data_IF_660432070223
#
_entry.id   IF_660432070223
#
_cell.length_a   1.000
_cell.length_b   1.000
_cell.length_c   1.000
_cell.angle_alpha   90.00
_cell.angle_beta   90.00
_cell.angle_gamma   90.00
#
_symmetry.space_group_name_H-M   'P 1'
#
loop_
_entity.id
_entity.type
_entity.pdbx_description
1 polymer ?
#
# COMPACT_ATOMS: atom_id res chain seq x y z
N UNK A 1 -22.04 -9.59 -5.04
CA UNK A 1 -20.65 -9.16 -5.15
C UNK A 1 -19.83 -9.04 -6.10
N UNK A 2 -19.64 -7.69 -6.88
CA UNK A 2 -18.94 -8.20 -7.74
C UNK A 2 -17.89 -8.72 -7.31
N UNK A 3 -17.15 -9.19 -8.74
CA UNK A 3 -15.90 -9.98 -8.39
C UNK A 3 -14.67 -8.91 -8.41
N UNK A 4 -13.33 -8.92 -7.65
CA UNK A 4 -12.20 -7.86 -7.76
C UNK A 4 -11.86 -7.80 -9.33
N UNK A 5 -12.01 -8.47 -10.12
CA UNK A 5 -11.75 -9.07 -11.74
C UNK A 5 -12.85 -7.86 -12.56
N UNK A 6 -13.71 -7.80 -12.00
CA UNK A 6 -14.97 -7.55 -12.50
C UNK A 6 -14.97 -5.68 -12.37
N UNK A 7 -14.34 -5.58 -11.11
CA UNK A 7 -13.82 -4.06 -10.87
C UNK A 7 -13.06 -3.70 -11.52
N UNK A 8 -11.64 -4.22 -12.09
CA UNK A 8 -10.33 -4.24 -12.68
C UNK A 8 -10.87 -3.54 -14.13
N UNK A 9 -11.49 -4.90 -14.86
CA UNK A 9 -11.99 -4.82 -16.13
C UNK A 9 -12.97 -3.36 -16.22
N UNK A 10 -14.07 -2.68 -15.22
CA UNK A 10 -14.63 -1.93 -15.33
C UNK A 10 -13.86 -0.75 -14.77
N UNK A 11 -12.94 -0.87 -14.24
CA UNK A 11 -12.12 0.55 -13.89
C UNK A 11 -11.58 0.85 -15.46
N UNK A 12 -10.82 -0.30 -15.88
CA UNK A 12 -10.42 -0.15 -17.15
C UNK A 12 -11.14 0.29 -18.72
N UNK A 13 -12.14 -0.56 -18.58
CA UNK A 13 -13.30 0.56 -19.31
C UNK A 13 -13.94 2.13 -19.17
N UNK A 14 -13.32 2.74 -18.26
CA UNK A 14 -13.83 3.76 -17.26
C UNK A 14 -12.94 4.80 -17.24
N UNK A 15 -11.47 4.45 -17.78
CA UNK A 15 -10.41 5.44 -17.20
C UNK A 15 -10.15 6.13 -18.84
N UNK A 16 -10.35 5.85 -19.76
CA UNK A 16 -10.44 6.75 -21.10
C UNK A 16 -11.15 7.73 -20.67
N UNK A 17 -12.17 7.65 -20.04
CA UNK A 17 -13.51 8.82 -20.33
C UNK A 17 -13.18 9.42 -19.02
N UNK A 18 -11.97 9.39 -17.98
CA UNK A 18 -11.63 9.56 -16.90
C UNK A 18 -10.22 10.97 -17.12
N UNK A 19 -10.84 12.08 -17.15
CA UNK A 19 -9.66 13.41 -17.10
C UNK A 19 -9.19 13.76 -15.77
N UNK A 20 -7.81 13.65 -15.76
CA UNK A 20 -6.89 13.94 -14.63
C UNK A 20 -6.35 15.56 -14.40
N UNK A 21 -6.68 15.89 -13.17
CA UNK A 21 -6.35 17.75 -13.34
C UNK A 21 -7.40 18.32 -13.56
N UNK A 22 -8.60 18.18 -13.35
CA UNK A 22 -9.85 18.65 -13.77
C UNK A 22 -10.24 19.70 -12.39
N UNK A 23 -10.15 21.42 -12.30
CA UNK A 23 -10.40 21.59 -11.45
C UNK A 23 -11.12 22.02 -10.73
N UNK A 24 -12.82 21.70 -11.31
CA UNK A 24 -13.78 20.94 -10.83
C UNK A 24 -14.38 19.72 -9.85
N UNK A 25 -12.78 19.02 -10.05
CA UNK A 25 -12.59 17.25 -9.79
C UNK A 25 -13.47 17.40 -8.09
N UNK A 26 -14.30 16.57 -7.85
CA UNK A 26 -15.26 16.51 -6.57
C UNK A 26 -14.87 14.74 -5.90
N UNK A 27 -14.55 14.72 -5.32
CA UNK A 27 -14.56 13.25 -4.11
C UNK A 27 -15.99 12.54 -4.25
N UNK A 28 -16.34 11.21 -4.58
CA UNK A 28 -17.52 10.83 -4.34
C UNK A 28 -17.82 11.06 -2.75
N UNK A 29 -19.06 11.21 -2.29
CA UNK A 29 -19.08 11.58 -0.88
C UNK A 29 -19.54 9.88 -0.51
N UNK A 30 -18.99 10.05 0.78
CA UNK A 30 -19.71 8.84 1.35
C UNK A 30 -18.46 7.74 1.68
N UNK A 31 -18.68 6.59 2.81
CA UNK A 31 -17.90 5.70 2.84
C UNK A 31 -18.44 4.29 2.41
N UNK A 32 -17.63 2.93 1.31
CA UNK A 32 -17.86 2.12 1.57
C UNK A 32 -17.84 1.19 2.32
N UNK A 33 -18.38 0.88 3.19
CA UNK A 33 -18.24 -0.72 4.20
C UNK A 33 -18.58 -2.19 4.08
N UNK A 34 -17.76 -2.74 4.92
CA UNK A 34 -17.70 -4.35 4.96
C UNK A 34 -18.01 -4.68 6.24
N UNK A 35 -19.52 -5.31 6.65
CA UNK A 35 -19.61 -5.74 8.23
C UNK A 35 -19.12 -6.61 8.93
N UNK A 36 -18.50 -6.51 9.89
CA UNK A 36 -18.11 -6.60 11.31
C UNK A 36 -17.65 -8.54 10.75
N UNK A 37 -16.98 -8.93 10.52
CA UNK A 37 -16.88 -10.63 9.86
C UNK A 37 -15.23 -10.68 10.40
N UNK A 38 -15.23 -12.38 10.85
CA UNK A 38 -14.10 -12.54 11.15
C UNK A 38 -12.63 -12.80 10.31
N UNK A 39 -11.68 -12.81 10.65
CA UNK A 39 -10.70 -12.58 9.69
C UNK A 39 -10.64 -14.65 9.47
N UNK A 40 -10.38 -14.78 8.48
CA UNK A 40 -10.30 -15.89 7.99
C UNK A 40 -8.46 -16.39 8.04
N UNK A 41 -8.71 -17.71 9.24
CA UNK A 41 -7.39 -17.65 8.97
C UNK A 41 -6.33 -18.42 8.34
N UNK A 42 -6.82 -19.39 7.27
CA UNK A 42 -6.19 -19.72 6.14
C UNK A 42 -5.22 -18.92 5.03
N UNK A 43 -6.65 -17.50 4.74
CA UNK A 43 -5.94 -16.42 3.83
C UNK A 43 -4.95 -15.72 4.48
N UNK A 44 -5.16 -15.28 6.23
CA UNK A 44 -4.50 -14.49 6.99
C UNK A 44 -2.74 -15.43 7.23
N UNK A 45 -2.89 -17.07 7.39
CA UNK A 45 -1.62 -17.85 6.93
C UNK A 45 -0.66 -17.76 6.42
N UNK A 46 -1.28 -17.84 5.14
CA UNK A 46 -1.12 -17.72 4.01
C UNK A 46 -0.19 -16.32 3.45
N UNK A 47 -0.72 -14.94 4.16
CA UNK A 47 -0.18 -13.96 4.20
C UNK A 47 1.11 -13.97 4.99
N UNK A 48 1.16 -14.36 6.04
CA UNK A 48 2.21 -14.51 6.91
C UNK A 48 3.42 -14.83 6.27
N UNK A 49 3.16 -15.89 5.92
CA UNK A 49 4.26 -16.75 5.13
C UNK A 49 4.97 -15.69 4.05
N UNK A 50 4.00 -15.76 3.52
CA UNK A 50 4.62 -14.74 1.82
C UNK A 50 5.36 -12.94 2.60
N UNK A 51 4.70 -12.67 3.38
CA UNK A 51 5.43 -11.40 3.69
C UNK A 51 6.39 -11.60 5.09
N UNK A 52 6.53 -13.14 5.72
CA UNK A 52 7.36 -13.47 6.81
C UNK A 52 6.95 -12.54 8.15
N UNK A 53 5.82 -12.59 8.43
CA UNK A 53 5.52 -12.59 9.70
C UNK A 53 5.06 -14.09 10.23
N UNK A 54 5.23 -13.99 12.12
CA UNK A 54 5.01 -14.75 12.84
C UNK A 54 3.11 -15.61 12.47
N UNK A 55 3.79 -16.88 12.85
CA UNK A 55 2.21 -17.66 12.20
C UNK A 55 1.22 -17.18 14.02
N UNK A 56 1.94 -16.59 14.75
CA UNK A 56 1.21 -16.16 16.21
C UNK A 56 0.88 -15.16 16.53
N UNK A 57 0.27 -14.53 17.10
CA UNK A 57 0.49 -12.79 17.55
C UNK A 57 -0.49 -12.04 16.94
N UNK A 58 -0.90 -11.02 17.38
CA UNK A 58 -1.73 -10.07 16.62
C UNK A 58 -2.07 -9.85 15.53
N UNK A 59 -3.03 -9.34 14.93
CA UNK A 59 -2.88 -9.38 13.70
C UNK A 59 -1.86 -8.34 12.81
N UNK A 60 -1.28 -9.15 11.44
CA UNK A 60 -0.65 -7.91 10.87
C UNK A 60 -0.65 -6.70 10.74
N UNK A 61 -0.26 -5.35 10.61
CA UNK A 61 -0.67 -3.93 10.78
C UNK A 61 -0.66 -3.64 9.29
N UNK A 62 -0.45 -4.28 8.20
CA UNK A 62 -0.86 -4.29 6.69
C UNK A 62 -2.08 -5.05 6.61
N UNK A 63 -2.20 -6.02 7.50
CA UNK A 63 -3.63 -7.14 7.08
C UNK A 63 -4.83 -6.36 6.71
N UNK A 64 -5.00 -5.18 7.55
CA UNK A 64 -6.34 -4.44 7.88
C UNK A 64 -6.89 -3.75 5.85
N UNK A 65 -5.35 -3.15 5.64
CA UNK A 65 -5.44 -2.62 4.40
C UNK A 65 -5.91 -3.76 3.02
N UNK A 66 -5.16 -5.29 3.38
CA UNK A 66 -5.44 -5.94 2.42
C UNK A 66 -6.96 -6.31 2.37
N UNK A 67 -7.48 -6.62 3.34
CA UNK A 67 -8.82 -7.13 3.85
C UNK A 67 -9.89 -6.22 3.48
N UNK A 68 -9.39 -4.64 3.24
CA UNK A 68 -10.59 -3.66 2.46
C UNK A 68 -9.68 -3.24 1.49
N UNK A 69 -8.89 -3.68 0.39
CA UNK A 69 -8.42 -3.27 -0.94
C UNK A 69 -9.88 -4.16 -1.91
N UNK A 70 -10.55 -4.79 -1.51
CA UNK A 70 -11.87 -5.06 -2.98
C UNK A 70 -12.81 -3.44 -2.87
N UNK A 71 -12.88 -3.18 -1.31
CA UNK A 71 -13.52 -1.77 -0.85
C UNK A 71 -12.50 -0.47 -1.84
N UNK A 72 -11.69 -0.51 -1.61
CA UNK A 72 -10.83 0.64 -2.14
C UNK A 72 -10.85 0.27 -3.79
N UNK A 73 -10.80 -0.55 -4.66
CA UNK A 73 -11.18 -0.70 -6.00
C UNK A 73 -12.45 -0.56 -6.05
N UNK A 74 -13.18 -0.72 -5.67
CA UNK A 74 -14.68 -0.47 -6.18
C UNK A 74 -14.62 0.96 -5.76
N UNK A 75 -14.29 1.69 -4.95
CA UNK A 75 -14.42 3.02 -5.02
C UNK A 75 -13.76 3.62 -6.14
N UNK A 76 -12.64 3.20 -5.95
CA UNK A 76 -11.51 3.87 -7.17
C UNK A 76 -12.14 3.92 -9.06
N UNK A 77 -12.75 2.47 -8.76
CA UNK A 77 -13.93 2.28 -10.15
C UNK A 77 -14.76 2.68 -10.35
N UNK A 78 -15.43 3.81 -9.60
CA UNK A 78 -16.64 4.24 -9.55
C UNK A 78 -17.05 5.52 -10.03
N UNK A 79 -17.91 5.44 -10.76
CA UNK A 79 -18.03 6.46 -12.30
C UNK A 79 -17.23 7.84 -11.46
N UNK A 80 -18.05 8.02 -10.24
CA UNK A 80 -17.69 9.42 -9.49
C UNK A 80 -16.72 9.47 -9.63
N UNK A 81 -15.70 8.82 -9.15
CA UNK A 81 -14.25 9.24 -8.59
C UNK A 81 -13.38 9.58 -9.51
N UNK A 82 -13.03 10.77 -9.32
CA UNK A 82 -12.37 11.79 -10.59
C UNK A 82 -11.17 11.18 -11.52
N UNK A 83 -10.36 10.18 -10.93
CA UNK A 83 -9.28 10.04 -11.18
C UNK A 83 -9.16 8.66 -12.10
N UNK A 84 -8.67 8.46 -13.01
CA UNK A 84 -8.62 7.25 -14.16
C UNK A 84 -7.75 6.56 -13.00
N UNK A 85 -8.29 5.04 -13.20
CA UNK A 85 -7.55 3.73 -11.64
C UNK A 85 -6.35 2.92 -12.85
N UNK A 86 -6.71 3.03 -14.41
CA UNK A 86 -4.90 3.01 -14.94
C UNK A 86 -3.92 4.06 -14.76
N UNK A 87 -2.80 3.18 -14.34
CA UNK A 87 -2.02 4.67 -14.20
C UNK A 87 -2.07 5.44 -12.73
N UNK A 88 -2.44 4.81 -11.78
CA UNK A 88 -2.24 5.45 -10.53
C UNK A 88 -1.34 4.89 -9.77
N UNK A 89 -0.62 5.54 -9.29
CA UNK A 89 0.74 5.01 -8.35
C UNK A 89 0.22 5.10 -6.88
N UNK A 90 0.66 3.83 -6.10
CA UNK A 90 0.73 3.87 -4.74
C UNK A 90 2.12 5.00 -4.44
N UNK A 91 1.98 5.89 -3.33
CA UNK A 91 3.07 7.07 -3.11
C UNK A 91 3.27 6.77 -1.92
N UNK A 92 2.62 6.67 -0.85
CA UNK A 92 3.11 6.65 0.20
C UNK A 92 1.99 6.08 1.07
N UNK A 93 1.74 5.23 2.04
CA UNK A 93 0.74 4.68 3.38
C UNK A 93 1.54 5.20 4.56
N UNK A 94 0.63 5.34 5.31
CA UNK A 94 0.59 6.02 6.59
C UNK A 94 -0.62 4.95 7.69
N UNK A 95 0.08 3.80 8.46
CA UNK A 95 -1.10 3.37 9.35
C UNK A 95 -0.85 3.59 10.65
N UNK A 96 -1.87 3.74 11.51
CA UNK A 96 -2.27 3.67 12.89
C UNK A 96 -2.75 3.01 13.63
N UNK A 97 -2.14 1.83 13.98
CA UNK A 97 -2.89 0.90 14.99
C UNK A 97 -3.24 1.92 16.41
N UNK A 98 -4.55 1.92 16.74
CA UNK A 98 -5.14 2.45 18.08
C UNK A 98 -4.60 1.22 19.17
N UNK A 99 -4.88 -0.12 18.79
CA UNK A 99 -4.26 -1.30 19.80
C UNK A 99 -3.96 -2.07 18.91
N UNK A 100 -3.57 -3.38 19.43
CA UNK A 100 -2.99 -4.70 18.40
C UNK A 100 -4.45 -5.08 18.66
N UNK A 101 -5.27 -5.98 17.59
CA UNK A 101 -6.05 -6.58 17.59
C UNK A 101 -6.16 -8.11 17.18
N UNK A 102 -6.36 -8.99 17.87
CA UNK A 102 -6.83 -10.69 17.70
C UNK A 102 -7.19 -10.96 16.36
N UNK A 103 -6.85 -12.08 15.79
CA UNK A 103 -7.24 -12.29 14.41
C UNK A 103 -8.54 -13.05 14.79
N UNK A 104 -8.88 -13.14 15.73
CA UNK A 104 -10.47 -13.51 16.35
C UNK A 104 -11.58 -12.58 16.59
N UNK A 105 -11.10 -11.49 16.17
CA UNK A 105 -11.96 -10.25 16.09
C UNK A 105 -12.76 -10.18 15.25
N UNK A 106 -13.91 -9.70 14.79
CA UNK A 106 -14.87 -9.69 14.10
C UNK A 106 -14.17 -8.07 13.25
N UNK A 107 -13.78 -7.46 12.21
CA UNK A 107 -13.25 -6.07 11.92
C UNK A 107 -14.47 -6.00 11.07
N UNK A 108 -15.25 -4.70 11.20
CA UNK A 108 -15.77 -3.83 10.21
C UNK A 108 -14.87 -2.53 9.85
N UNK A 109 -14.98 -2.70 8.71
CA UNK A 109 -14.01 -1.72 7.56
C UNK A 109 -14.43 -0.85 6.78
N UNK A 110 -14.28 0.50 6.87
CA UNK A 110 -14.61 1.39 6.13
C UNK A 110 -13.46 2.23 5.22
N UNK A 111 -13.99 2.56 3.72
CA UNK A 111 -13.07 3.63 2.99
C UNK A 111 -13.21 3.97 2.60
N UNK A 112 -13.05 5.40 2.48
CA UNK A 112 -13.42 6.62 1.60
C UNK A 112 -12.05 7.46 1.36
N UNK A 113 -12.78 8.26 -0.23
CA UNK A 113 -11.68 9.35 -0.43
C UNK A 113 -11.86 10.57 0.43
N UNK A 114 -10.44 10.84 0.88
CA UNK A 114 -10.72 12.46 1.73
C UNK A 114 -10.13 13.11 1.51
N UNK A 115 -9.12 13.05 0.22
CA UNK A 115 -9.11 14.39 -0.15
C UNK A 115 -8.31 14.24 -1.75
N UNK A 116 -8.06 15.13 -1.99
CA UNK A 116 -6.97 15.79 -3.41
C UNK A 116 -6.26 16.76 -3.56
N UNK A 117 -5.20 16.25 -4.12
CA UNK A 117 -3.91 17.12 -3.77
C UNK A 117 -3.20 17.45 -4.79
N UNK A 118 -3.06 18.78 -5.22
CA UNK A 118 -1.78 18.75 -6.03
C UNK A 118 -0.11 18.75 -6.09
N UNK A 119 -0.09 17.70 -7.22
CA UNK A 119 1.30 17.44 -6.63
C UNK A 119 1.96 17.75 -8.06
N UNK A 120 2.94 17.95 -7.84
CA UNK A 120 4.14 18.50 -8.79
C UNK A 120 4.17 17.72 -10.15
N UNK A 121 4.15 16.64 -10.28
CA UNK A 121 3.53 15.22 -11.38
C UNK A 121 2.27 15.21 -12.17
N UNK A 122 1.30 15.59 -11.03
CA UNK A 122 -0.20 15.24 -11.43
C UNK A 122 -1.64 15.60 -10.00
N UNK A 123 -2.11 15.09 -9.86
CA UNK A 123 -2.95 15.34 -8.92
C UNK A 123 -2.75 13.70 -8.20
N UNK A 124 -2.59 13.89 -6.69
CA UNK A 124 -2.81 12.77 -5.68
C UNK A 124 -4.10 12.40 -4.79
N UNK A 125 -4.55 11.66 -4.90
CA UNK A 125 -5.64 11.46 -4.29
C UNK A 125 -5.21 10.53 -2.86
N UNK A 126 -5.85 11.17 -1.46
CA UNK A 126 -5.41 10.54 -0.57
C UNK A 126 -7.06 9.42 -0.16
N UNK A 127 -6.45 7.67 0.17
CA UNK A 127 -7.84 6.97 0.30
C UNK A 127 -7.63 6.77 2.05
N UNK A 128 -8.54 6.80 2.63
CA UNK A 128 -8.81 6.79 4.09
C UNK A 128 -9.10 4.85 4.19
N UNK A 129 -8.93 3.72 5.14
CA UNK A 129 -9.08 2.86 5.33
C UNK A 129 -9.30 3.10 7.07
N UNK A 130 -10.67 2.42 7.91
CA UNK A 130 -10.67 2.36 9.02
C UNK A 130 -11.20 1.16 9.17
N UNK A 131 -10.56 0.36 10.63
CA UNK A 131 -11.17 -0.80 10.99
C UNK A 131 -11.93 -0.72 12.25
N UNK A 132 -12.57 -1.17 12.83
CA UNK A 132 -13.64 -1.03 13.77
C UNK A 132 -13.70 -2.44 14.35
N UNK A 133 -14.08 -2.50 15.78
CA UNK A 133 -14.11 -3.62 16.73
C UNK A 133 -15.08 -3.13 17.41
N UNK A 134 -16.39 -3.70 17.26
CA UNK A 134 -17.70 -3.34 18.06
C UNK A 134 -18.27 -1.79 18.21
N UNK A 135 -17.76 -1.37 17.11
CA UNK A 135 -17.54 0.04 17.16
C UNK A 135 -16.91 0.87 17.36
N UNK A 136 -15.41 0.19 18.32
CA UNK A 136 -14.42 1.01 18.51
C UNK A 136 -13.50 1.37 17.62
N UNK A 137 -12.81 2.13 16.92
CA UNK A 137 -11.78 2.69 16.01
C UNK A 137 -10.64 1.87 16.71
N UNK A 138 -9.77 0.60 16.15
CA UNK A 138 -8.87 -0.26 16.07
C UNK A 138 -7.27 -0.01 15.24
N UNK A 139 -7.83 0.73 14.32
CA UNK A 139 -6.83 0.56 12.88
C UNK A 139 -7.16 1.53 12.12
N UNK A 140 -6.42 2.59 11.77
CA UNK A 140 -6.64 3.10 10.26
C UNK A 140 -5.56 3.44 9.51
N UNK A 141 -5.69 3.37 8.26
CA UNK A 141 -4.65 3.67 7.44
C UNK A 141 -4.86 4.89 6.55
N UNK A 142 -4.42 5.82 5.92
CA UNK A 142 -4.10 6.81 4.73
C UNK A 142 -2.90 6.39 3.92
N UNK A 143 -3.29 6.52 2.20
CA UNK A 143 -2.74 6.10 1.45
C UNK A 143 -2.99 7.25 0.28
N UNK A 144 -1.55 7.62 -0.24
CA UNK A 144 -1.60 8.52 -1.69
C UNK A 144 -1.36 7.35 -2.44
N UNK A 145 -1.99 8.39 -3.39
CA UNK A 145 -2.79 7.66 -4.96
C UNK A 145 -2.10 8.36 -6.14
N UNK A 146 -1.52 8.76 -6.37
CA UNK A 146 -1.01 9.69 -8.02
C UNK A 146 -1.21 9.45 -9.14
N UNK A 147 -2.00 10.45 -9.50
CA UNK A 147 -2.40 10.41 -11.07
C UNK A 147 -1.23 11.53 -12.14
N UNK A 148 -0.81 10.75 -13.16
CA UNK A 148 0.45 11.53 -13.68
C UNK A 148 -0.40 12.15 -14.42
N UNK A 149 -0.46 13.61 -14.88
CA UNK A 149 -0.57 14.34 -15.88
C UNK A 149 0.58 15.97 -15.75
N UNK A 150 0.21 16.65 -16.77
CA UNK A 150 1.17 17.72 -17.23
C UNK A 150 0.39 18.85 -16.16
N UNK A 151 1.30 19.74 -15.37
CA UNK A 151 0.65 20.66 -14.49
C UNK A 151 1.48 21.90 -14.50
N UNK A 152 0.82 22.68 -14.30
CA UNK A 152 1.52 24.35 -14.25
C UNK A 152 2.15 24.68 -12.60
N UNK A 153 1.65 23.99 -11.22
CA UNK A 153 1.96 23.96 -10.40
C UNK A 153 2.72 23.15 -9.96
N UNK A 154 3.93 23.94 -9.71
CA UNK A 154 5.26 23.77 -9.28
C UNK A 154 6.09 23.12 -8.11
N UNK A 155 5.22 23.91 -7.52
CA UNK A 155 5.26 24.02 -6.29
C UNK A 155 4.57 23.17 -4.97
N UNK A 156 3.97 22.07 -4.98
CA UNK A 156 2.65 21.24 -4.46
C UNK A 156 3.50 20.68 -4.03
N UNK A 157 4.79 20.14 -3.80
CA UNK A 157 4.75 18.84 -3.00
C UNK A 157 6.62 18.60 -2.64
N UNK A 158 6.80 18.67 -1.41
CA UNK A 158 8.38 18.55 -1.24
C UNK A 158 8.97 17.27 -1.81
N UNK A 159 10.25 17.84 -2.65
CA UNK A 159 11.23 16.82 -3.34
C UNK A 159 11.58 15.89 -2.15
N UNK A 160 11.57 14.36 -1.75
CA UNK A 160 11.95 13.76 -1.16
C UNK A 160 13.29 14.39 -0.86
N UNK A 161 13.80 14.12 0.17
CA UNK A 161 15.46 14.44 0.53
C UNK A 161 16.05 12.98 -0.02
N UNK A 162 17.18 12.86 -0.83
CA UNK A 162 17.38 11.82 -1.12
C UNK A 162 18.07 10.77 0.09
N UNK A 163 19.12 11.77 0.83
CA UNK A 163 19.98 11.89 1.95
C UNK A 163 19.15 11.43 3.20
N UNK A 164 17.92 11.81 3.09
CA UNK A 164 17.06 10.92 4.10
C UNK A 164 17.11 9.68 4.85
N UNK A 165 18.19 8.93 4.32
CA UNK A 165 18.42 7.50 4.43
C UNK A 165 19.52 7.47 4.77
N UNK A 166 20.03 8.32 4.34
CA UNK A 166 21.94 8.20 4.60
C UNK A 166 22.37 6.70 4.51
N UNK A 167 23.27 6.78 5.35
CA UNK A 167 23.89 5.39 5.75
C UNK A 167 23.12 4.24 6.89
N UNK A 168 22.23 4.45 6.56
CA UNK A 168 21.40 2.83 7.19
C UNK A 168 22.08 1.54 7.08
N UNK A 169 22.17 1.31 8.35
CA UNK A 169 22.93 -0.36 8.42
C UNK A 169 22.05 -1.31 7.52
N UNK A 170 23.05 -1.96 7.14
CA UNK A 170 22.37 -3.47 6.44
C UNK A 170 21.86 -4.47 6.97
N UNK A 171 20.94 -4.84 7.36
CA UNK A 171 19.99 -6.00 8.51
C UNK A 171 19.73 -7.17 7.72
N UNK A 172 19.46 -6.80 6.73
CA UNK A 172 18.99 -8.68 5.32
C UNK A 172 19.28 -8.21 4.35
N UNK A 173 19.18 -9.34 3.40
CA UNK A 173 19.60 -9.20 1.91
C UNK A 173 18.28 -10.34 1.89
N UNK A 174 17.41 -10.17 0.44
CA UNK A 174 16.10 -10.76 -0.20
C UNK A 174 16.38 -11.03 -0.69
N UNK A 175 16.31 -12.36 -1.65
CA UNK A 175 16.25 -12.71 -3.10
C UNK A 175 15.10 -13.20 -3.75
N UNK A 176 14.25 -12.25 -4.30
CA UNK A 176 13.07 -11.89 -4.37
C UNK A 176 12.46 -12.49 -6.06
N UNK A 177 11.91 -13.85 -5.89
CA UNK A 177 11.59 -14.49 -7.50
C UNK A 177 10.59 -14.01 -8.11
N UNK A 178 10.59 -14.39 -9.02
CA UNK A 178 10.30 -13.50 -10.72
C UNK A 178 8.33 -13.80 -10.45
N UNK A 179 7.84 -15.04 -9.33
CA UNK A 179 6.75 -15.01 -9.14
C UNK A 179 6.27 -14.36 -7.76
N UNK A 180 6.86 -13.40 -7.48
CA UNK A 180 6.73 -13.04 -6.10
C UNK A 180 5.38 -12.10 -6.35
N UNK A 181 4.82 -11.84 -7.44
CA UNK A 181 3.60 -10.95 -7.62
C UNK A 181 2.46 -11.72 -7.85
N UNK A 182 2.67 -12.59 -8.01
CA UNK A 182 1.44 -13.79 -8.73
C UNK A 182 1.04 -14.43 -7.00
N UNK A 183 2.17 -14.67 -6.56
CA UNK A 183 2.14 -15.12 -5.34
C UNK A 183 1.63 -14.17 -3.84
N UNK A 184 1.76 -12.84 -3.82
CA UNK A 184 1.69 -12.25 -3.39
C UNK A 184 -0.43 -11.62 -3.70
N UNK A 185 -0.40 -11.56 -4.96
CA UNK A 185 -1.47 -11.63 -5.35
C UNK A 185 -2.90 -12.22 -5.52
N UNK A 186 -2.21 -13.35 -4.83
CA UNK A 186 -3.24 -14.44 -5.03
C UNK A 186 -3.43 -14.33 -3.26
N UNK A 187 -3.33 -13.34 -2.21
CA UNK A 187 -3.08 -13.61 -0.83
C UNK A 187 -3.88 -12.16 -0.74
N UNK A 188 -3.64 -11.01 -1.32
CA UNK A 188 -3.83 -9.86 -1.20
C UNK A 188 -5.01 -9.42 -1.92
N UNK A 189 -5.35 -10.30 -3.28
CA UNK A 189 -6.40 -9.32 -4.00
C UNK A 189 -5.93 -8.86 -4.84
N UNK A 190 -4.73 -8.45 -5.02
CA UNK A 190 -4.25 -7.30 -5.84
C UNK A 190 -4.09 -8.01 -6.80
N UNK A 191 -4.73 -8.15 -8.10
CA UNK A 191 -4.07 -8.63 -9.17
C UNK A 191 -3.94 -7.75 -10.20
N UNK A 192 -3.67 -6.11 -10.03
CA UNK A 192 -2.86 -5.67 -11.08
C UNK A 192 -1.91 -6.23 -12.10
N UNK A 193 -2.25 -6.45 -13.15
CA UNK A 193 -1.48 -7.04 -14.33
C UNK A 193 -0.09 -6.53 -14.36
N UNK A 194 0.26 -5.36 -13.75
CA UNK A 194 1.87 -4.97 -13.98
C UNK A 194 2.45 -6.17 -12.98
N UNK A 195 1.84 -6.59 -11.68
CA UNK A 195 2.76 -7.57 -11.00
C UNK A 195 2.79 -9.06 -11.70
N UNK A 196 1.91 -9.01 -11.94
CA UNK A 196 1.56 -10.67 -12.74
C UNK A 196 2.04 -11.14 -13.55
N UNK A 197 2.68 -10.88 -14.59
CA UNK A 197 3.14 -11.06 -15.91
C UNK A 197 4.17 -9.96 -16.57
N UNK A 198 5.78 -10.44 -16.94
CA UNK A 198 6.32 -9.26 -17.65
C UNK A 198 5.74 -8.46 -18.83
N UNK A 199 5.13 -9.56 -19.72
CA UNK A 199 4.39 -9.13 -20.96
C UNK A 199 3.40 -7.69 -20.89
N UNK A 200 2.35 -8.17 -19.60
CA UNK A 200 1.26 -7.44 -18.97
C UNK A 200 2.11 -6.21 -18.42
N UNK A 201 2.97 -6.05 -18.01
CA UNK A 201 3.96 -5.10 -16.91
C UNK A 201 4.28 -4.02 -18.52
N UNK A 202 5.04 -4.88 -19.28
CA UNK A 202 5.28 -3.62 -20.60
C UNK A 202 4.37 -2.85 -20.95
N UNK A 203 2.80 -3.47 -21.04
CA UNK A 203 2.06 -2.49 -21.80
C UNK A 203 2.16 -1.20 -20.98
N UNK A 204 2.39 -1.43 -19.53
CA UNK A 204 2.55 0.07 -18.33
C UNK A 204 3.50 0.45 -18.61
N UNK A 205 4.63 -0.06 -19.34
CA UNK A 205 5.97 0.73 -19.66
C UNK A 205 6.92 0.54 -18.68
N UNK A 206 6.84 -0.67 -18.04
CA UNK A 206 7.59 -1.75 -17.12
C UNK A 206 8.31 -2.79 -17.89
N UNK A 207 9.81 -2.46 -17.68
CA UNK A 207 10.32 -3.86 -18.42
C UNK A 207 10.40 -5.13 -17.94
N UNK A 208 9.75 -5.43 -16.72
CA UNK A 208 9.18 -6.42 -16.20
C UNK A 208 8.39 -6.30 -14.80
N UNK A 209 8.17 -7.83 -14.72
CA UNK A 209 6.85 -7.50 -13.44
C UNK A 209 7.62 -6.74 -12.34
N UNK A 210 6.60 -5.89 -11.32
CA UNK A 210 7.14 -5.19 -10.28
C UNK A 210 6.34 -6.39 -9.13
N UNK A 211 7.14 -5.93 -7.85
CA UNK A 211 6.72 -6.09 -6.60
C UNK A 211 5.49 -5.43 -6.24
N UNK A 212 4.71 -5.63 -5.10
CA UNK A 212 3.88 -4.70 -4.84
C UNK A 212 4.29 -3.93 -3.61
N UNK A 213 3.90 -2.97 -3.95
CA UNK A 213 4.38 -1.85 -2.85
C UNK A 213 4.31 -2.43 -0.95
N UNK A 214 2.73 -2.72 -1.00
CA UNK A 214 2.19 -3.46 0.21
C UNK A 214 3.38 -4.63 0.57
N UNK A 215 3.72 -5.28 -0.24
CA UNK A 215 4.77 -6.84 0.12
C UNK A 215 5.81 -5.97 0.78
N UNK A 216 6.74 -5.30 0.19
CA UNK A 216 7.73 -4.24 0.75
C UNK A 216 7.62 -3.76 1.96
N UNK A 217 6.05 -3.13 1.94
CA UNK A 217 5.95 -2.69 3.70
C UNK A 217 5.51 -3.27 4.83
N UNK A 218 4.91 -4.52 4.16
CA UNK A 218 4.92 -5.80 5.15
C UNK A 218 5.85 -6.62 5.77
N UNK A 219 6.94 -6.95 4.17
CA UNK A 219 8.34 -7.31 5.21
C UNK A 219 9.11 -6.49 5.25
N UNK A 220 9.32 -5.39 5.01
CA UNK A 220 9.87 -4.63 6.01
C UNK A 220 9.94 -4.37 7.72
N UNK A 221 8.02 -4.50 7.69
CA UNK A 221 7.75 -4.62 9.26
C UNK A 221 7.84 -6.16 9.67
N UNK A 222 7.95 -7.02 8.84
CA UNK A 222 7.88 -8.66 9.79
C UNK A 222 9.27 -8.07 9.85
N UNK A 223 10.30 -7.58 9.24
CA UNK A 223 11.83 -7.90 9.57
C UNK A 223 11.86 -6.86 11.01
N UNK A 224 11.33 -5.52 11.15
CA UNK A 224 11.89 -4.97 11.99
C UNK A 224 11.02 -5.57 13.48
N UNK A 225 10.01 -6.19 13.34
CA UNK A 225 9.34 -6.80 14.21
C UNK A 225 8.00 -6.03 14.90
N UNK A 226 7.04 -6.56 14.40
CA UNK A 226 5.15 -6.32 14.30
C UNK A 226 5.22 -6.17 16.20
N UNK A 227 5.80 -5.12 16.49
CA UNK A 227 5.73 -5.21 18.59
C UNK A 227 4.78 -4.60 18.21
N UNK A 228 4.03 -4.67 19.67
CA UNK A 228 3.03 -3.88 20.17
C UNK A 228 2.73 -2.34 20.75
N UNK A 229 3.88 -1.73 20.17
CA UNK A 229 4.43 -0.78 21.25
C UNK A 229 4.45 0.25 19.84
N UNK A 230 4.38 -0.50 18.26
CA UNK A 230 4.16 0.67 17.32
C UNK A 230 2.56 1.57 17.25
N UNK A 231 2.78 2.95 17.60
CA UNK A 231 2.04 4.23 17.25
C UNK A 231 2.02 4.60 15.93
N UNK A 232 2.64 4.71 14.93
CA UNK A 232 2.53 4.68 13.41
C UNK A 232 3.50 4.45 12.45
N UNK A 233 3.28 4.11 11.15
CA UNK A 233 4.34 3.71 10.58
C UNK A 233 4.02 4.47 9.49
N UNK A 234 4.71 5.15 8.58
CA UNK A 234 4.48 5.65 7.53
C UNK A 234 5.69 5.29 6.53
N UNK A 235 5.57 4.62 5.13
CA UNK A 235 5.90 4.34 4.44
C UNK A 235 5.98 4.96 2.71
N UNK A 236 6.99 5.39 1.97
CA UNK A 236 7.19 6.10 1.06
C UNK A 236 7.36 4.93 -0.18
N UNK A 237 6.85 4.99 -1.44
CA UNK A 237 7.26 4.02 -2.32
C UNK A 237 7.99 4.84 -3.54
N UNK A 238 9.60 4.65 -3.40
CA UNK A 238 10.57 5.59 -4.40
C UNK A 238 11.00 5.36 -5.52
N UNK A 239 10.55 3.80 -5.88
CA UNK A 239 10.32 2.93 -7.14
C UNK A 239 10.64 1.85 -7.18
N UNK A 240 9.48 1.44 -8.18
CA UNK A 240 9.63 -0.12 -8.24
C UNK A 240 10.63 -0.76 -8.10
N UNK A 241 10.55 -2.25 -7.40
CA UNK A 241 11.10 -3.23 -7.08
C UNK A 241 10.55 -4.20 -8.35
N UNK A 242 11.81 -4.35 -9.70
CA UNK A 242 11.67 -5.21 -10.64
C UNK A 242 11.98 -6.67 -10.48
N UNK A 243 11.19 -7.40 -10.81
CA UNK A 243 11.05 -8.72 -10.33
C UNK A 243 11.54 -9.80 -11.59
N UNK A 244 12.71 -10.97 -11.07
CA UNK A 244 13.23 -10.87 -9.80
C UNK A 244 14.40 -9.74 -9.64
N UNK A 245 14.29 -9.86 -8.68
CA UNK A 245 15.65 -8.92 -7.79
C UNK A 245 16.30 -9.38 -6.59
N UNK A 246 17.62 -8.94 -6.01
CA UNK A 246 18.26 -8.99 -4.80
C UNK A 246 18.10 -7.54 -4.25
N UNK A 247 17.44 -7.67 -3.19
CA UNK A 247 16.74 -6.28 -2.18
C UNK A 247 17.94 -6.27 -1.04
N UNK A 248 17.98 -4.95 -0.45
CA UNK A 248 18.77 -5.09 0.63
C UNK A 248 18.07 -4.33 2.05
N UNK A 249 17.30 -4.60 2.62
CA UNK A 249 17.02 -4.23 3.64
C UNK A 249 17.72 -3.83 4.87
N UNK A 250 17.39 -2.07 5.12
CA UNK A 250 18.75 -1.50 5.93
C UNK A 250 17.75 -1.12 6.88
N UNK A 251 18.48 -0.73 8.12
CA UNK A 251 17.66 -0.27 9.25
C UNK A 251 18.53 0.71 10.29
N UNK A 252 17.78 1.39 11.09
CA UNK A 252 18.75 1.66 12.69
C UNK A 252 18.71 0.89 13.89
N UNK A 253 19.30 1.08 14.35
CA UNK A 253 19.57 -0.01 15.75
C UNK A 253 18.11 -0.23 15.97
N UNK A 254 16.79 0.97 16.25
CA UNK A 254 15.68 1.13 16.92
C UNK A 254 14.81 0.07 15.72
N UNK A 255 15.31 0.30 14.67
CA UNK A 255 14.07 -0.19 13.40
C UNK A 255 12.94 0.55 13.31
N UNK A 256 13.33 1.58 13.90
CA UNK A 256 12.51 3.26 13.80
C UNK A 256 12.22 3.74 12.48
N UNK A 257 13.78 3.86 11.77
CA UNK A 257 13.81 4.24 10.20
C UNK A 257 14.37 2.78 9.19
N UNK A 258 13.88 2.88 8.19
CA UNK A 258 14.07 1.39 6.96
C UNK A 258 14.15 2.03 5.76
N UNK A 259 14.93 1.26 5.24
CA UNK A 259 14.89 1.65 3.62
C UNK A 259 14.90 0.14 2.94
N UNK A 260 14.61 -0.23 2.14
CA UNK A 260 14.46 -0.98 0.71
C UNK A 260 15.67 -0.57 -0.46
N UNK A 261 16.43 -0.91 -0.37
CA UNK A 261 17.54 -0.60 -1.73
C UNK A 261 17.72 -2.12 -2.35
N UNK A 262 17.61 -1.64 -3.84
CA UNK A 262 18.20 -2.52 -5.00
C UNK A 262 19.82 -2.28 -5.11
N UNK A 263 20.14 -2.72 -6.15
CA UNK A 263 21.43 -2.85 -6.68
C UNK A 263 21.75 -1.30 -6.88
N UNK A 264 22.92 -1.46 -6.59
CA UNK A 264 24.19 -0.18 -6.42
C UNK A 264 23.27 1.57 -5.67
N UNK A 265 22.49 0.89 -4.33
CA UNK A 265 21.99 1.22 -3.49
C UNK A 265 20.80 2.42 -3.91
N UNK A 266 20.03 1.50 -4.92
CA UNK A 266 18.57 2.48 -5.83
C UNK A 266 17.73 2.18 -4.64
N UNK A 267 17.18 3.45 -3.81
CA UNK A 267 16.37 3.60 -3.00
C UNK A 267 14.64 3.08 -3.71
N UNK A 268 14.40 2.23 -3.22
CA UNK A 268 12.78 1.69 -3.67
C UNK A 268 11.87 2.19 -2.39
N UNK A 269 11.43 2.07 -1.14
CA UNK A 269 11.07 2.12 -0.45
C UNK A 269 11.65 3.16 0.76
N UNK A 270 11.27 3.84 1.89
CA UNK A 270 11.83 4.73 2.89
C UNK A 270 10.12 4.01 4.17
N UNK A 271 10.48 4.04 4.99
CA UNK A 271 9.82 4.05 5.64
C UNK A 271 10.53 4.48 7.41
N UNK A 272 9.43 5.03 8.06
CA UNK A 272 9.89 5.49 9.34
C UNK A 272 8.30 4.44 10.33
N UNK A 273 8.92 4.29 12.03
CA UNK A 273 8.07 3.68 12.62
C UNK A 273 7.87 4.60 13.55
N UNK A 274 7.06 5.14 14.35
CA UNK A 274 6.89 6.13 15.87
C UNK A 274 6.43 4.52 16.45
N UNK A 275 6.92 4.67 17.92
CA UNK A 275 6.89 4.26 18.97
C UNK A 275 6.38 4.31 19.99
N UNK A 276 5.20 4.24 21.11
CA UNK A 276 5.16 4.50 22.35
C UNK A 276 6.26 4.74 23.32
N UNK A 277 6.86 5.67 24.15
CA UNK A 277 7.59 5.84 24.75
C UNK A 277 7.60 4.81 25.85
N UNK A 278 8.22 3.92 26.35
CA UNK A 278 8.73 3.33 27.41
C UNK A 278 8.19 4.44 28.64
N UNK A 279 7.61 4.29 29.78
CA UNK A 279 7.90 5.61 30.75
C UNK A 279 7.87 4.19 31.73
#
# INVERSE_FOLDING_TARGET
MTSLSASLVRGALSSPFKRAGRPDAALPPGRLTRPAAPVAPGPLAAYGRICGFAESGPLPLTYPHVLAFPLTMRLMTDRAFPLPVLGLVHTWIEITPHRAVRPTEPLELAVYADGLTPHRRGTEVTMATEARVGGELVWESHSGYLSRHATTDAAASPRPDPDAVGDLPTVAEWRLPGDLGRRYGAVSGDRNPIHLHPLTARLFGFPRAIAHGMWTVARSLAEAGDGAEIRSVRAEFRAPVLLPATVTYAADAAGDTFALRGAKGHVHLVGAVTRNVQR
#
